data_IF_752504227240
#
_entry.id   IF_752504227240
#
_cell.length_a   1.000
_cell.length_b   1.000
_cell.length_c   1.000
_cell.angle_alpha   90.00
_cell.angle_beta   90.00
_cell.angle_gamma   90.00
#
_symmetry.space_group_name_H-M   'P 1'
#
loop_
_entity.id
_entity.type
_entity.pdbx_description
1 polymer ?
#
# COMPACT_ATOMS: atom_id res chain seq x y z
N UNK A 1 -21.00 10.52 10.82
CA UNK A 1 -20.76 9.00 11.83
C UNK A 1 -19.58 8.27 11.18
N UNK A 2 -18.79 7.89 11.84
CA UNK A 2 -17.82 6.69 10.94
C UNK A 2 -18.44 5.51 10.93
N UNK A 3 -17.62 5.32 10.14
CA UNK A 3 -18.20 3.63 9.85
C UNK A 3 -17.64 2.32 10.88
N UNK A 4 -18.15 1.22 11.11
CA UNK A 4 -17.58 0.37 12.34
C UNK A 4 -16.10 0.15 12.53
N UNK A 5 -15.56 -0.70 11.36
CA UNK A 5 -14.16 -0.86 11.09
C UNK A 5 -13.88 -1.04 9.94
N UNK A 6 -12.42 -1.46 9.54
CA UNK A 6 -11.77 -1.22 8.15
C UNK A 6 -10.33 -2.10 8.53
N UNK A 7 -10.45 -2.92 7.62
CA UNK A 7 -9.06 -3.52 7.35
C UNK A 7 -8.04 -3.09 6.55
N UNK A 8 -6.65 -2.39 6.99
CA UNK A 8 -5.92 -1.61 6.14
C UNK A 8 -4.82 -2.46 5.72
N UNK A 9 -4.58 -2.44 4.34
CA UNK A 9 -3.47 -3.22 3.40
C UNK A 9 -2.16 -2.39 3.70
N UNK A 10 -1.24 -2.84 4.46
CA UNK A 10 -0.45 -1.88 4.55
C UNK A 10 1.14 -2.11 4.44
N UNK A 11 1.83 -1.21 4.20
CA UNK A 11 3.33 -1.71 3.87
C UNK A 11 4.27 -0.57 4.66
N UNK A 12 3.48 0.23 5.27
CA UNK A 12 5.12 1.09 5.86
C UNK A 12 4.92 2.57 4.73
N UNK A 13 4.89 2.37 3.88
CA UNK A 13 5.31 3.30 2.29
C UNK A 13 4.46 4.54 2.59
N UNK A 14 4.53 5.40 2.01
CA UNK A 14 3.94 6.66 1.77
C UNK A 14 2.06 6.25 1.51
N UNK A 15 2.15 5.68 0.97
CA UNK A 15 0.67 5.55 -0.07
C UNK A 15 -0.66 4.54 1.21
N UNK A 16 0.42 3.56 1.79
CA UNK A 16 -0.70 2.83 2.84
C UNK A 16 -0.48 3.06 3.91
N UNK A 17 0.27 4.23 4.46
CA UNK A 17 0.37 5.26 5.43
C UNK A 17 -0.75 6.04 5.50
N UNK A 18 -0.72 6.86 4.42
CA UNK A 18 -1.87 7.85 3.84
C UNK A 18 -3.07 7.16 4.17
N UNK A 19 -3.68 6.31 3.73
CA UNK A 19 -4.38 5.14 3.77
C UNK A 19 -4.89 4.98 5.03
N UNK A 20 -3.93 4.45 5.93
CA UNK A 20 -4.08 3.67 7.18
C UNK A 20 -4.79 5.17 7.81
N UNK A 21 -4.15 6.57 8.07
CA UNK A 21 -4.47 8.16 8.64
C UNK A 21 -6.22 8.13 7.97
N UNK A 22 -6.40 8.10 6.69
CA UNK A 22 -7.56 8.25 6.35
C UNK A 22 -9.05 7.36 6.22
N UNK A 23 -8.13 5.81 7.22
CA UNK A 23 -9.35 5.04 7.68
C UNK A 23 -9.39 5.44 9.10
N UNK A 24 -8.55 5.54 9.39
CA UNK A 24 -8.66 6.14 11.34
C UNK A 24 -9.44 7.71 11.41
N UNK A 25 -9.56 8.60 10.10
CA UNK A 25 -10.69 9.75 10.21
C UNK A 25 -12.27 9.00 9.91
N UNK A 26 -12.02 7.90 9.15
CA UNK A 26 -13.66 7.55 8.53
C UNK A 26 -14.18 6.14 9.16
N UNK A 27 -13.15 5.51 10.36
CA UNK A 27 -13.81 4.49 10.93
C UNK A 27 -13.74 4.17 12.68
N UNK A 28 -14.41 4.03 13.02
CA UNK A 28 -14.17 3.81 14.77
C UNK A 28 -12.92 2.87 15.24
N UNK A 29 -12.60 1.87 14.38
CA UNK A 29 -11.98 0.93 15.06
C UNK A 29 -11.10 0.62 13.81
N UNK A 30 -9.78 0.61 13.29
CA UNK A 30 -8.72 0.19 12.12
C UNK A 30 -7.68 -0.86 13.25
N UNK A 31 -7.64 -2.23 11.43
CA UNK A 31 -6.85 -3.16 11.86
C UNK A 31 -5.87 -2.81 10.75
N UNK A 32 -4.44 -3.54 10.29
CA UNK A 32 -4.14 -3.45 9.73
C UNK A 32 -3.49 -4.94 9.45
N UNK A 33 -2.69 -5.38 7.71
CA UNK A 33 -2.36 -6.15 7.14
C UNK A 33 -1.27 -5.90 6.46
N UNK A 34 -0.26 -6.56 6.66
CA UNK A 34 1.15 -6.49 5.94
C UNK A 34 1.66 -7.92 5.50
N UNK A 35 2.06 -8.41 3.90
CA UNK A 35 2.54 -9.19 3.59
C UNK A 35 3.84 -9.75 3.48
N UNK A 36 4.59 -10.63 3.72
CA UNK A 36 5.60 -11.00 3.78
C UNK A 36 5.64 -11.88 2.34
N UNK A 37 6.45 -11.77 1.13
CA UNK A 37 6.18 -12.68 0.47
C UNK A 37 7.76 -12.93 -0.44
N UNK A 38 8.62 -12.81 0.82
CA UNK A 38 10.38 -12.50 0.47
C UNK A 38 11.36 -11.79 0.47
N UNK A 39 10.72 -10.52 0.47
CA UNK A 39 11.20 -9.38 0.04
C UNK A 39 12.90 -9.72 0.90
N UNK A 40 14.20 -8.75 0.25
CA UNK A 40 15.05 -8.53 0.76
C UNK A 40 14.99 -7.48 1.73
N UNK A 41 14.30 -7.22 2.07
CA UNK A 41 14.71 -6.09 3.11
C UNK A 41 13.51 -6.42 4.23
N UNK A 42 14.18 -7.14 5.37
CA UNK A 42 13.37 -7.29 6.61
C UNK A 42 12.74 -6.01 7.01
N UNK A 43 13.31 -4.75 6.59
CA UNK A 43 13.15 -3.26 7.28
C UNK A 43 11.32 -2.74 7.02
N UNK A 44 11.17 -3.27 5.33
CA UNK A 44 9.54 -2.61 5.28
C UNK A 44 8.73 -3.00 6.27
N UNK A 45 8.97 -4.31 6.88
CA UNK A 45 7.61 -5.13 8.26
C UNK A 45 8.08 -4.30 9.05
N UNK A 46 9.43 -4.21 9.50
CA UNK A 46 9.68 -3.26 10.80
C UNK A 46 9.41 -1.74 10.42
N UNK A 47 8.97 -1.45 9.34
CA UNK A 47 8.63 -0.01 9.49
C UNK A 47 6.94 -0.14 9.82
N UNK A 48 6.66 -1.14 9.05
CA UNK A 48 5.01 -1.23 9.52
C UNK A 48 4.53 -1.43 10.81
N UNK A 49 5.23 -2.66 11.07
CA UNK A 49 5.01 -2.62 12.83
C UNK A 49 5.13 -1.84 13.90
N UNK A 50 6.06 -0.75 13.33
CA UNK A 50 6.74 0.04 14.05
C UNK A 50 5.66 1.50 14.19
N UNK A 51 5.02 1.47 12.70
CA UNK A 51 4.05 2.54 12.49
C UNK A 51 3.08 1.99 12.94
N UNK A 52 2.13 0.98 13.37
CA UNK A 52 0.91 -0.04 13.68
C UNK A 52 1.00 0.39 14.59
N UNK A 53 2.03 0.04 16.14
CA UNK A 53 2.60 0.09 17.03
C UNK A 53 2.06 1.79 17.71
N UNK A 54 3.01 2.53 17.00
CA UNK A 54 2.72 4.24 17.75
C UNK A 54 1.46 4.60 16.84
N UNK A 55 0.65 3.80 16.41
CA UNK A 55 -0.27 4.36 15.78
C UNK A 55 -1.60 3.90 16.70
N UNK A 56 -1.24 2.67 17.63
CA UNK A 56 -1.74 2.05 18.38
C UNK A 56 -3.19 1.03 17.98
N UNK A 57 -2.85 0.85 16.28
CA UNK A 57 -3.76 -0.07 15.51
C UNK A 57 -3.10 -2.00 15.96
N UNK A 58 -3.87 -2.87 15.66
CA UNK A 58 -3.44 -4.24 15.23
C UNK A 58 -3.13 -4.58 14.48
N UNK A 59 -1.97 -5.16 14.23
CA UNK A 59 -1.57 -5.65 12.80
C UNK A 59 -1.47 -7.44 13.14
N UNK A 60 -1.35 -7.53 12.06
CA UNK A 60 -1.11 -8.90 11.20
C UNK A 60 -0.29 -8.95 10.26
N UNK A 61 0.48 -10.41 10.65
CA UNK A 61 1.34 -10.30 9.24
C UNK A 61 1.16 -11.73 8.23
N UNK A 62 1.23 -11.14 7.53
CA UNK A 62 0.82 -12.73 6.92
C UNK A 62 1.68 -12.89 5.77
N UNK A 63 2.28 -14.17 6.32
CA UNK A 63 3.69 -15.04 5.35
C UNK A 63 2.83 -15.67 4.17
N UNK A 64 4.05 -14.82 3.22
CA UNK A 64 3.28 -15.55 1.97
C UNK A 64 4.45 -15.75 0.44
N UNK A 65 5.33 -16.43 1.51
CA UNK A 65 6.57 -16.65 0.94
C UNK A 65 6.07 -17.53 -0.06
N UNK A 66 5.02 -18.38 0.02
CA UNK A 66 4.17 -19.83 -1.12
C UNK A 66 4.32 -18.97 -2.38
N UNK A 67 3.89 -17.42 -2.73
CA UNK A 67 4.25 -17.29 -3.89
C UNK A 67 5.67 -17.42 -4.82
N UNK A 68 6.59 -17.48 -4.00
CA UNK A 68 8.09 -18.27 -4.59
C UNK A 68 8.15 -19.54 -5.41
N UNK A 69 6.72 -20.27 -4.73
CA UNK A 69 6.63 -21.39 -5.79
C UNK A 69 6.01 -21.39 -7.33
N UNK A 70 5.36 -20.06 -6.71
CA UNK A 70 5.05 -19.89 -8.15
C UNK A 70 5.52 -19.30 -9.27
N UNK A 71 6.49 -18.01 -8.83
CA UNK A 71 7.02 -17.12 -9.63
C UNK A 71 8.40 -16.85 -9.39
N UNK A 72 8.89 -17.18 -10.78
CA UNK A 72 10.23 -17.08 -11.05
C UNK A 72 10.61 -15.25 -11.50
N UNK A 73 11.21 -14.88 -9.94
CA UNK A 73 11.51 -13.44 -10.49
C UNK A 73 12.47 -13.40 -9.35
N UNK A 74 12.93 -11.79 -9.38
CA UNK A 74 14.32 -11.25 -8.94
C UNK A 74 14.06 -11.28 -7.29
N UNK A 75 13.20 -11.21 -6.90
CA UNK A 75 12.38 -11.59 -5.47
C UNK A 75 12.54 -13.09 -4.46
N UNK A 76 12.44 -14.09 -5.65
CA UNK A 76 12.20 -15.34 -5.19
C UNK A 76 13.25 -16.19 -5.84
N UNK A 77 14.50 -15.38 -6.33
CA UNK A 77 15.53 -16.38 -7.24
C UNK A 77 16.85 -15.49 -6.99
N UNK A 78 18.05 -15.43 -6.88
CA UNK A 78 19.21 -14.61 -7.10
C UNK A 78 19.87 -14.06 -8.01
N UNK A 79 18.67 -13.75 -8.84
CA UNK A 79 18.95 -12.80 -9.85
C UNK A 79 19.34 -11.03 -9.32
N UNK A 80 19.20 -10.11 -10.20
CA UNK A 80 20.03 -9.04 -10.44
C UNK A 80 18.77 -8.29 -10.41
N UNK A 81 18.33 -7.10 -9.59
CA UNK A 81 17.22 -6.76 -9.97
C UNK A 81 17.02 -5.63 -11.57
N UNK A 82 16.24 -5.82 -12.42
CA UNK A 82 16.70 -4.89 -13.72
C UNK A 82 15.68 -4.45 -13.99
N UNK A 83 15.29 -3.09 -14.28
CA UNK A 83 14.39 -2.34 -14.81
C UNK A 83 14.61 -1.22 -16.59
N UNK A 84 14.00 -2.01 -17.13
CA UNK A 84 14.37 -1.57 -18.33
C UNK A 84 13.55 -0.29 -18.50
N UNK A 85 13.80 1.26 -18.96
CA UNK A 85 12.63 1.85 -19.65
C UNK A 85 11.42 1.60 -20.44
N UNK A 86 10.13 1.07 -19.88
CA UNK A 86 8.89 0.50 -20.62
C UNK A 86 8.95 -0.72 -20.89
N UNK A 87 10.04 -1.41 -19.90
CA UNK A 87 9.22 -2.66 -19.26
C UNK A 87 8.91 -2.88 -18.12
N UNK A 88 8.05 -4.27 -17.55
CA UNK A 88 7.95 -4.62 -16.18
C UNK A 88 8.96 -4.48 -15.63
N UNK A 89 9.52 -4.47 -14.52
CA UNK A 89 10.78 -4.78 -13.11
C UNK A 89 10.74 -6.50 -13.24
N UNK A 90 11.88 -6.99 -13.77
CA UNK A 90 11.68 -8.42 -13.50
C UNK A 90 11.75 -9.30 -12.04
N UNK A 91 11.09 -7.88 -11.04
CA UNK A 91 10.72 -8.27 -9.69
C UNK A 91 8.58 -8.32 -9.29
N UNK A 92 8.70 -8.64 -10.75
CA UNK A 92 7.09 -8.50 -11.61
C UNK A 92 6.43 -9.64 -10.90
N UNK A 93 5.51 -9.85 -10.24
CA UNK A 93 4.36 -11.02 -9.87
C UNK A 93 3.40 -10.85 -10.55
N UNK A 94 2.68 -11.06 -11.42
CA UNK A 94 1.31 -11.13 -11.80
C UNK A 94 0.06 -11.40 -11.17
N UNK A 95 -0.83 -10.80 -11.13
CA UNK A 95 -1.89 -10.89 -10.60
C UNK A 95 -1.63 -10.81 -8.70
N UNK A 96 -0.33 -10.31 -8.25
CA UNK A 96 -0.17 -10.27 -6.76
C UNK A 96 -1.36 -9.70 -5.76
N UNK A 97 -1.80 -8.55 -6.57
CA UNK A 97 -2.93 -7.79 -5.59
C UNK A 97 -4.26 -8.40 -5.46
N UNK A 98 -4.15 -9.18 -6.52
CA UNK A 98 -5.37 -10.52 -6.56
C UNK A 98 -5.25 -11.32 -5.25
N UNK A 99 -3.89 -12.15 -5.06
CA UNK A 99 -3.83 -12.22 -3.92
C UNK A 99 -3.96 -11.89 -2.37
N UNK A 100 -2.96 -10.68 -2.63
CA UNK A 100 -2.96 -9.75 -1.46
C UNK A 100 -4.69 -9.72 -1.07
N UNK A 101 -5.36 -9.38 -2.02
CA UNK A 101 -6.74 -8.54 -1.65
C UNK A 101 -7.75 -10.12 -1.27
N UNK A 102 -7.17 -10.81 -1.73
CA UNK A 102 -7.84 -12.00 -1.31
C UNK A 102 -7.43 -12.96 0.11
N UNK A 103 -6.90 -12.76 0.55
CA UNK A 103 -5.83 -12.84 2.40
C UNK A 103 -6.65 -12.17 2.58
N UNK A 104 -6.54 -10.52 2.43
CA UNK A 104 -6.71 -9.38 3.69
C UNK A 104 -8.18 -9.94 3.50
N UNK A 105 -9.21 -9.99 2.60
CA UNK A 105 -10.67 -10.22 2.44
C UNK A 105 -11.00 -11.32 3.47
N UNK A 106 -10.18 -12.68 3.50
CA UNK A 106 -10.68 -13.74 4.32
C UNK A 106 -10.41 -13.49 5.62
N UNK A 107 -8.96 -12.73 6.09
CA UNK A 107 -8.82 -12.25 7.47
C UNK A 107 -9.60 -11.12 7.80
N UNK A 108 -10.19 -9.85 7.03
CA UNK A 108 -11.25 -8.68 7.32
C UNK A 108 -12.72 -10.10 7.96
N UNK A 109 -12.76 -10.85 6.85
CA UNK A 109 -13.63 -11.74 7.62
C UNK A 109 -13.73 -12.42 9.10
N UNK A 110 -13.20 -13.06 8.92
CA UNK A 110 -12.13 -13.80 10.49
C UNK A 110 -12.25 -13.07 11.56
N UNK A 111 -12.43 -11.69 11.36
CA UNK A 111 -12.47 -10.83 12.13
C UNK A 111 -13.57 -9.81 12.37
N UNK A 112 -14.54 -9.54 11.25
CA UNK A 112 -16.12 -9.51 11.67
C UNK A 112 -15.98 -8.03 10.66
N UNK A 113 -14.63 -7.80 9.89
CA UNK A 113 -14.61 -6.12 9.19
C UNK A 113 -15.41 -6.48 8.09
N UNK A 114 -16.55 -5.29 7.25
CA UNK A 114 -16.33 -5.43 6.06
C UNK A 114 -15.63 -4.56 5.03
N UNK A 115 -15.11 -3.31 5.49
CA UNK A 115 -14.12 -2.71 4.62
C UNK A 115 -12.86 -2.83 4.67
N UNK A 116 -12.60 -2.82 3.46
CA UNK A 116 -11.03 -3.61 3.02
C UNK A 116 -10.03 -2.27 2.51
N UNK A 117 -9.18 -1.54 3.09
CA UNK A 117 -8.32 -0.09 2.54
C UNK A 117 -7.22 -0.66 2.00
N UNK A 118 -6.92 0.00 0.84
CA UNK A 118 -5.77 -0.55 -0.46
C UNK A 118 -5.43 0.71 -0.83
N UNK A 119 -3.99 1.14 -0.42
CA UNK A 119 -2.91 2.25 -1.63
C UNK A 119 -3.20 1.77 -2.88
N UNK A 120 -3.82 0.99 -3.52
CA UNK A 120 -3.41 0.77 -5.15
C UNK A 120 -4.00 1.95 -5.81
N UNK A 121 -3.26 2.05 -6.88
CA UNK A 121 -3.60 3.53 -7.56
C UNK A 121 -3.54 3.36 -9.22
N UNK A 122 -4.09 4.06 -10.08
CA UNK A 122 -4.50 3.97 -11.38
C UNK A 122 -3.48 5.06 -11.96
N UNK A 123 -3.26 6.33 -11.47
CA UNK A 123 -2.41 7.62 -11.76
C UNK A 123 -0.63 7.04 -12.08
N UNK A 124 -0.48 6.52 -10.98
CA UNK A 124 1.22 6.13 -11.00
C UNK A 124 1.22 4.76 -11.82
N UNK A 125 0.70 4.62 -12.86
CA UNK A 125 0.44 3.31 -13.41
C UNK A 125 1.85 2.74 -13.94
N UNK A 126 2.62 1.98 -13.46
CA UNK A 126 3.63 1.16 -14.14
C UNK A 126 3.45 -0.05 -15.05
N UNK A 127 2.30 0.01 -15.50
CA UNK A 127 1.88 -1.78 -15.88
C UNK A 127 0.91 -2.24 -15.57
N UNK A 128 0.44 -1.93 -14.48
CA UNK A 128 -0.34 -3.40 -13.34
C UNK A 128 -1.40 -3.67 -13.51
N UNK A 129 -2.16 -4.33 -14.19
CA UNK A 129 -3.49 -4.29 -14.48
C UNK A 129 -4.51 -4.96 -13.05
N UNK A 130 -3.43 -5.71 -12.59
CA UNK A 130 -4.34 -5.63 -11.01
C UNK A 130 -4.24 -4.63 -9.79
N UNK A 131 -4.25 -3.21 -9.92
CA UNK A 131 -4.07 -2.16 -9.57
C UNK A 131 -5.33 -1.14 -9.91
N UNK A 132 -5.94 -1.63 -11.83
CA UNK A 132 -6.99 -0.58 -11.76
C UNK A 132 -8.15 -0.54 -11.01
N UNK A 133 -9.20 0.26 -11.11
CA UNK A 133 -10.47 0.11 -10.74
C UNK A 133 -11.37 -0.43 -11.14
N UNK A 134 -11.38 -0.65 -12.03
CA UNK A 134 -12.57 -2.23 -12.91
C UNK A 134 -12.08 -3.43 -12.19
N UNK A 135 -10.32 -3.67 -12.00
CA UNK A 135 -10.10 -5.11 -11.46
C UNK A 135 -10.52 -5.09 -9.80
N UNK A 136 -10.39 -3.47 -9.52
CA UNK A 136 -10.92 -3.91 -7.60
C UNK A 136 -12.37 -3.78 -7.62
N UNK A 137 -13.15 -3.33 -8.53
CA UNK A 137 -14.72 -3.58 -8.65
C UNK A 137 -14.85 -4.88 -8.93
N UNK A 138 -14.43 -5.28 -10.10
CA UNK A 138 -14.77 -6.91 -10.45
C UNK A 138 -14.38 -7.97 -9.28
N UNK A 139 -13.32 -7.51 -8.43
CA UNK A 139 -12.34 -8.60 -7.55
C UNK A 139 -13.56 -8.36 -6.12
N UNK A 140 -13.39 -7.54 -5.57
CA UNK A 140 -14.91 -7.38 -4.69
C UNK A 140 -16.15 -7.62 -4.50
N UNK A 141 -16.58 -8.19 -6.23
CA UNK A 141 -18.13 -8.44 -6.56
C UNK A 141 -17.71 -10.49 -6.29
N UNK A 142 -16.30 -10.67 -6.98
CA UNK A 142 -15.96 -12.20 -6.54
C UNK A 142 -15.77 -12.32 -5.18
N UNK A 143 -15.07 -11.71 -4.25
CA UNK A 143 -15.07 -11.65 -3.01
C UNK A 143 -15.84 -12.11 -2.21
N UNK A 144 -17.20 -11.03 -2.69
CA UNK A 144 -18.66 -11.42 -1.75
C UNK A 144 -19.32 -12.50 -2.23
N UNK A 145 -19.15 -13.00 -3.54
CA UNK A 145 -20.22 -14.06 -4.02
C UNK A 145 -18.90 -15.76 -3.15
N UNK A 146 -17.73 -15.41 -3.20
CA UNK A 146 -16.93 -16.37 -2.75
C UNK A 146 -17.11 -16.73 -1.21
N UNK A 147 -17.87 -15.60 -0.33
CA UNK A 147 -17.71 -15.83 1.00
C UNK A 147 -19.16 -15.34 1.42
N UNK A 148 -20.25 -15.09 0.92
CA UNK A 148 -21.37 -14.46 1.17
C UNK A 148 -21.28 -13.68 2.11
N UNK A 149 -20.53 -12.60 2.06
CA UNK A 149 -20.32 -11.49 2.86
C UNK A 149 -20.05 -10.13 2.13
N UNK A 150 -20.58 -9.05 2.80
CA UNK A 150 -20.87 -7.66 1.67
C UNK A 150 -19.56 -6.89 2.14
N UNK A 151 -18.66 -7.39 1.46
CA UNK A 151 -17.05 -6.58 1.54
C UNK A 151 -17.71 -5.01 0.75
N UNK A 152 -16.48 -3.94 0.99
CA UNK A 152 -16.41 -3.12 0.20
C UNK A 152 -14.77 -2.75 0.38
N UNK A 153 -14.37 -2.97 -1.00
CA UNK A 153 -13.09 -2.00 -1.25
C UNK A 153 -12.62 -0.98 -1.13
N UNK A 154 -12.19 -0.19 -0.46
CA UNK A 154 -11.68 1.50 -0.87
C UNK A 154 -10.59 1.53 -1.12
N UNK A 155 -10.41 2.35 -2.15
CA UNK A 155 -9.30 2.89 -2.91
C UNK A 155 -9.52 4.18 -2.48
N UNK A 156 -9.29 5.04 -1.62
CA UNK A 156 -8.95 6.36 -1.53
C UNK A 156 -7.99 6.92 -2.37
N UNK A 157 -6.92 6.35 -2.92
CA UNK A 157 -5.82 7.06 -3.93
C UNK A 157 -6.27 6.48 -4.98
N UNK A 158 -7.11 5.84 -5.59
CA UNK A 158 -7.61 5.37 -6.84
C UNK A 158 -7.13 6.73 -8.14
N UNK A 159 -7.65 7.81 -7.85
CA UNK A 159 -7.66 8.95 -8.89
C UNK A 159 -6.31 10.19 -8.43
N UNK A 160 -5.88 9.64 -7.40
CA UNK A 160 -4.74 10.81 -7.22
C UNK A 160 -3.45 10.42 -7.42
N UNK A 161 -2.87 11.63 -8.31
CA UNK A 161 -1.17 11.47 -7.97
C UNK A 161 -0.65 11.41 -6.62
N UNK A 162 0.96 12.00 -6.83
CA UNK A 162 1.90 12.18 -5.59
C UNK A 162 1.53 13.41 -5.27
N UNK A 163 1.32 14.72 -5.81
CA UNK A 163 1.01 15.40 -4.94
C UNK A 163 -0.23 15.53 -4.50
N UNK A 164 -1.32 14.98 -4.57
CA UNK A 164 -3.10 15.03 -4.15
C UNK A 164 -2.41 14.09 -2.91
N UNK A 165 -2.08 12.97 -2.98
CA UNK A 165 -1.41 12.18 -2.28
C UNK A 165 -0.54 12.81 -0.71
N UNK A 166 0.14 14.02 -1.16
CA UNK A 166 0.41 14.45 -0.41
C UNK A 166 -0.33 15.72 0.30
N UNK A 167 -0.99 16.22 -0.61
CA UNK A 167 -2.26 17.28 -0.02
C UNK A 167 -3.09 16.15 1.33
N UNK A 168 -3.94 15.09 0.31
CA UNK A 168 -4.40 14.42 1.32
C UNK A 168 -3.82 13.80 2.83
N UNK A 169 -2.61 13.44 3.14
CA UNK A 169 -1.43 13.34 3.77
C UNK A 169 -1.88 14.74 5.12
N UNK A 170 -1.68 15.97 4.12
CA UNK A 170 -1.52 17.45 5.02
C UNK A 170 -2.99 17.45 5.63
N UNK A 171 -3.87 17.11 4.61
CA UNK A 171 -5.86 17.25 5.10
C UNK A 171 -5.87 16.31 6.06
N UNK A 172 -5.18 15.50 6.35
CA UNK A 172 -5.57 14.63 7.93
C UNK A 172 -4.42 14.83 8.92
N UNK A 173 -3.80 15.77 8.70
CA UNK A 173 -2.74 16.15 10.09
C UNK A 173 -1.97 15.22 10.23
N UNK A 174 -1.26 14.64 8.94
CA UNK A 174 -0.49 13.85 9.22
C UNK A 174 1.19 13.99 8.13
N UNK A 175 0.96 14.56 7.46
CA UNK A 175 2.32 15.43 6.49
C UNK A 175 3.28 15.28 7.11
N UNK A 176 4.08 15.56 8.51
CA UNK A 176 4.92 15.24 9.20
C UNK A 176 5.53 14.00 9.12
N UNK A 177 4.21 13.16 10.05
CA UNK A 177 4.50 11.58 10.10
C UNK A 177 4.75 10.85 8.89
N UNK A 178 4.15 11.28 7.61
CA UNK A 178 4.32 10.38 6.28
C UNK A 178 5.75 10.46 5.38
N UNK A 179 5.91 12.02 5.75
CA UNK A 179 7.01 12.23 5.59
C UNK A 179 8.19 11.93 6.25
N UNK A 180 8.43 11.54 7.45
CA UNK A 180 10.09 11.21 8.25
C UNK A 180 9.89 9.69 8.67
N UNK A 181 8.37 9.01 8.80
CA UNK A 181 8.47 8.29 9.23
C UNK A 181 8.13 6.56 8.07
N UNK A 182 7.77 6.88 7.07
CA UNK A 182 7.65 6.07 5.96
C UNK A 182 8.68 5.46 5.19
N UNK A 183 8.62 4.38 4.61
CA UNK A 183 9.63 3.67 3.62
C UNK A 183 9.26 3.81 2.50
N UNK A 184 9.61 4.48 1.27
CA UNK A 184 9.47 4.36 0.34
C UNK A 184 10.49 3.58 -0.93
N UNK A 185 11.68 4.00 -0.35
CA UNK A 185 13.35 4.07 -0.85
C UNK A 185 12.93 2.85 -1.34
N UNK A 186 13.77 1.76 -2.45
CA UNK A 186 14.11 0.61 -2.62
C UNK A 186 15.24 0.31 -1.79
N UNK A 187 16.41 0.99 -1.26
CA UNK A 187 17.27 0.78 -0.19
C UNK A 187 17.14 0.68 1.09
N UNK A 188 15.77 0.82 1.06
CA UNK A 188 15.78 0.80 3.01
C UNK A 188 16.18 2.04 3.64
N UNK A 189 16.11 3.22 2.79
CA UNK A 189 16.34 4.66 3.46
C UNK A 189 14.78 5.23 3.57
N UNK A 190 14.63 4.98 5.25
CA UNK A 190 13.46 6.09 5.83
C UNK A 190 13.03 7.14 5.58
N UNK A 191 11.99 7.83 5.09
CA UNK A 191 11.55 9.47 4.94
C UNK A 191 12.04 9.84 3.92
N UNK A 192 12.90 10.82 3.44
CA UNK A 192 13.34 11.09 2.14
C UNK A 192 14.00 10.48 1.18
N UNK A 193 14.50 8.88 1.61
CA UNK A 193 15.29 7.87 0.98
C UNK A 193 16.30 8.20 0.44
N UNK A 194 17.00 7.34 -0.37
CA UNK A 194 18.72 7.87 -1.11
C UNK A 194 18.66 8.81 -2.34
N UNK A 195 17.07 9.40 -2.45
CA UNK A 195 17.78 10.21 -3.60
C UNK A 195 17.69 10.13 -4.83
N UNK A 196 18.19 8.64 -5.63
CA UNK A 196 18.71 7.87 -7.02
C UNK A 196 17.50 7.01 -7.05
N UNK A 197 16.74 6.30 -6.62
CA UNK A 197 16.32 5.33 -7.02
C UNK A 197 14.55 6.04 -7.57
N UNK A 198 14.12 5.41 -8.80
CA UNK A 198 13.18 5.44 -8.91
C UNK A 198 11.36 6.03 -7.82
N UNK A 199 11.44 5.41 -6.97
CA UNK A 199 10.58 5.65 -6.18
C UNK A 199 10.76 6.85 -5.38
N UNK A 200 11.91 7.01 -4.87
CA UNK A 200 12.71 8.47 -4.05
C UNK A 200 12.16 9.35 -5.15
N UNK A 201 12.62 9.53 -5.99
CA UNK A 201 12.15 10.25 -7.31
C UNK A 201 10.99 10.61 -7.76
N UNK A 202 10.31 9.47 -7.66
CA UNK A 202 8.47 9.98 -7.86
C UNK A 202 7.82 10.63 -6.91
N UNK A 203 8.28 10.01 -5.45
CA UNK A 203 7.73 10.61 -4.13
C UNK A 203 8.61 11.83 -3.89
N UNK A 204 9.46 12.55 -4.16
CA UNK A 204 10.02 13.84 -4.19
C UNK A 204 9.39 14.69 -5.08
N UNK A 205 9.20 14.49 -6.54
CA UNK A 205 8.20 14.93 -7.74
C UNK A 205 7.05 15.62 -7.12
N UNK A 206 6.13 14.63 -5.90
CA UNK A 206 5.21 15.07 -5.96
C UNK A 206 5.24 15.81 -4.58
N UNK A 207 6.03 15.79 -3.46
CA UNK A 207 6.34 16.60 -2.82
C UNK A 207 6.54 17.99 -2.87
N UNK A 208 7.55 18.24 -3.69
CA UNK A 208 7.97 19.05 -4.35
C UNK A 208 6.98 19.81 -5.15
N UNK A 209 6.05 19.49 -5.91
CA UNK A 209 4.57 20.02 -6.49
C UNK A 209 3.44 20.38 -5.67
N UNK A 210 3.22 19.49 -4.22
CA UNK A 210 2.93 20.18 -3.44
C UNK A 210 3.05 21.46 -2.76
N UNK A 211 4.58 21.25 -2.21
CA UNK A 211 4.76 22.87 -1.24
C UNK A 211 4.19 23.75 -2.56
N UNK A 212 4.48 23.88 -3.82
CA UNK A 212 4.76 25.05 -4.59
C UNK A 212 3.44 25.24 -4.62
N UNK A 213 2.46 24.15 -5.03
CA UNK A 213 1.06 24.69 -4.43
C UNK A 213 0.61 24.96 -3.75
N UNK A 214 1.01 24.70 -2.06
CA UNK A 214 0.65 25.16 -0.73
C UNK A 214 1.47 26.38 -0.55
N UNK A 215 2.55 26.99 -1.00
CA UNK A 215 2.77 28.56 -1.38
C UNK A 215 4.00 28.40 -0.50
N UNK A 216 4.67 26.85 0.37
CA UNK A 216 5.35 27.51 0.88
C UNK A 216 6.92 26.74 0.02
N UNK A 217 7.86 27.81 0.00
CA UNK A 217 9.16 27.75 -0.54
C UNK A 217 10.03 27.53 0.57
#
# INVERSE_FOLDING_TARGET
>A
MKRQSALVVFSGGQDSTTCLFWAKKHYETVEAVTFAYGQRHHLEIQVAEKIAKEQGIRHHILDMSLLGQITENALTSDMEIEQKEGEVPNTFVDGRNHLFLSFAAVLAKQRGIKDIVTGVCETDFSGYPDCRDVFVKSLNVTLNLAMDYDFVIQTPLMWLDKAETWELADQLGAFDYVREKTLTCYNGIIGSGCGDCPACHLRQHGLDVYLSQKGED
#
